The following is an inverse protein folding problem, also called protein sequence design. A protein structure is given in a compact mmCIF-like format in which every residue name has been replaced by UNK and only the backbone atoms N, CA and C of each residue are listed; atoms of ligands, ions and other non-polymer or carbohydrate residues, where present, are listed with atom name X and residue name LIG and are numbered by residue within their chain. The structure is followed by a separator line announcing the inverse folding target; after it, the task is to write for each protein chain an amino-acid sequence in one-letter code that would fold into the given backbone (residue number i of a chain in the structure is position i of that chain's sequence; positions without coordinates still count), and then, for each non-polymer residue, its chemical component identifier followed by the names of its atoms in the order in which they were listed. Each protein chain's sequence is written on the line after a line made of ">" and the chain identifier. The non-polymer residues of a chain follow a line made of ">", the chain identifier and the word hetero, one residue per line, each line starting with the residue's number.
data_IF_625913208918
#
_entry.id   IF_625913208918
#
_cell.length_a   1.000
_cell.length_b   1.000
_cell.length_c   1.000
_cell.angle_alpha   90.00
_cell.angle_beta   90.00
_cell.angle_gamma   90.00
#
_symmetry.space_group_name_H-M   'P 1'
#
loop_
_entity.id
_entity.type
_entity.pdbx_description
1 polymer ?
#
# COMPACT_ATOMS: atom_id res chain seq x y z
N UNK A 1 75.40 -0.17 -68.46
CA UNK A 1 75.81 -0.22 -66.97
C UNK A 1 75.04 1.07 -66.78
N UNK A 2 73.57 0.40 -66.05
CA UNK A 2 73.25 -0.39 -65.35
C UNK A 2 71.78 -0.37 -65.52
N UNK A 3 71.11 -1.87 -65.89
CA UNK A 3 70.01 -1.63 -65.69
C UNK A 3 69.76 -2.57 -64.21
N UNK A 4 68.38 -2.80 -63.13
CA UNK A 4 68.44 -3.58 -62.02
C UNK A 4 66.86 -2.94 -61.97
N UNK A 5 65.74 -2.50 -62.25
CA UNK A 5 64.65 -3.89 -62.18
C UNK A 5 64.52 -4.58 -60.73
N UNK A 6 62.97 -4.55 -60.41
CA UNK A 6 62.81 -5.11 -59.49
C UNK A 6 61.52 -4.47 -58.58
N UNK A 7 60.86 -4.09 -59.30
CA UNK A 7 59.51 -4.35 -59.13
C UNK A 7 59.15 -5.41 -58.31
N UNK A 8 58.85 -5.58 -57.42
CA UNK A 8 57.84 -6.52 -56.24
C UNK A 8 57.76 -5.65 -55.02
N UNK A 9 57.18 -4.87 -54.60
CA UNK A 9 56.50 -5.14 -53.04
C UNK A 9 54.66 -4.65 -53.37
N UNK A 10 54.23 -4.99 -54.43
CA UNK A 10 52.79 -5.12 -54.32
C UNK A 10 52.32 -6.44 -53.60
N UNK A 11 52.08 -6.22 -52.26
CA UNK A 11 50.90 -7.32 -51.52
C UNK A 11 50.80 -5.68 -50.24
N UNK A 12 49.68 -5.04 -50.38
CA UNK A 12 48.25 -5.57 -49.54
C UNK A 12 47.96 -5.72 -48.60
N UNK A 13 47.38 -5.86 -47.55
CA UNK A 13 45.68 -4.67 -48.11
C UNK A 13 45.33 -4.15 -47.27
N UNK A 14 44.28 -3.47 -47.79
CA UNK A 14 43.21 -2.93 -46.58
C UNK A 14 43.02 -2.67 -45.13
N UNK A 15 42.48 -0.82 -45.20
CA UNK A 15 41.83 -0.76 -43.97
C UNK A 15 42.45 -1.19 -42.61
N UNK A 16 42.85 0.16 -41.96
CA UNK A 16 42.08 0.79 -41.28
C UNK A 16 41.88 2.30 -41.45
N UNK A 17 41.23 2.89 -41.58
CA UNK A 17 40.30 3.65 -41.00
C UNK A 17 40.12 3.26 -39.09
N UNK A 18 41.83 3.55 -38.78
CA UNK A 18 42.44 2.81 -37.76
C UNK A 18 41.28 4.01 -36.82
N UNK A 19 39.94 3.91 -36.08
CA UNK A 19 39.22 3.85 -35.65
C UNK A 19 39.73 4.39 -34.46
N UNK A 20 40.39 5.57 -34.22
CA UNK A 20 40.79 5.83 -33.09
C UNK A 20 39.97 6.30 -31.95
N UNK A 21 39.30 5.28 -31.37
CA UNK A 21 38.36 5.17 -30.48
C UNK A 21 39.16 6.00 -29.08
N UNK A 22 39.24 7.04 -28.88
CA UNK A 22 39.26 7.92 -27.71
C UNK A 22 38.91 7.13 -26.72
N UNK A 23 39.57 7.00 -25.45
CA UNK A 23 39.10 6.16 -24.40
C UNK A 23 38.02 6.91 -23.63
N UNK A 24 37.26 6.47 -23.67
CA UNK A 24 35.81 7.10 -23.33
C UNK A 24 36.00 6.95 -21.79
N UNK A 25 36.82 7.43 -20.89
CA UNK A 25 36.68 8.05 -19.78
C UNK A 25 35.41 7.99 -19.41
N UNK A 26 34.59 6.84 -18.93
CA UNK A 26 33.34 6.95 -18.78
C UNK A 26 33.56 6.37 -17.03
N UNK A 27 34.18 5.78 -16.47
CA UNK A 27 34.24 5.14 -15.02
C UNK A 27 33.91 6.00 -14.23
N UNK A 28 33.88 6.93 -13.62
CA UNK A 28 33.16 8.46 -12.82
C UNK A 28 32.17 9.00 -13.10
N UNK A 29 31.51 8.82 -14.20
CA UNK A 29 29.77 9.04 -14.36
C UNK A 29 29.22 7.97 -14.15
N UNK A 30 29.38 6.79 -14.66
CA UNK A 30 28.34 5.99 -14.83
C UNK A 30 28.77 5.63 -13.24
N UNK A 31 30.00 5.39 -12.83
CA UNK A 31 29.89 4.62 -11.17
C UNK A 31 28.70 5.60 -10.08
N UNK A 32 28.71 7.23 -10.49
CA UNK A 32 27.90 8.39 -10.26
C UNK A 32 26.42 7.52 -10.36
N UNK A 33 25.99 7.43 -11.81
CA UNK A 33 24.73 7.33 -12.13
C UNK A 33 23.88 5.57 -11.52
N UNK A 34 25.33 4.62 -11.05
CA UNK A 34 24.99 3.43 -10.53
C UNK A 34 24.75 3.49 -9.56
N UNK A 35 25.45 4.37 -8.49
CA UNK A 35 25.18 4.56 -7.21
C UNK A 35 23.62 5.47 -6.78
N UNK A 36 23.48 6.55 -7.77
CA UNK A 36 22.28 7.29 -7.91
C UNK A 36 21.06 6.49 -7.87
N UNK A 37 21.09 5.59 -8.65
CA UNK A 37 20.18 4.01 -9.24
C UNK A 37 20.31 3.40 -8.14
N UNK A 38 20.63 2.83 -7.58
CA UNK A 38 20.70 1.90 -5.85
C UNK A 38 20.25 2.97 -5.39
N UNK A 39 20.60 4.44 -4.97
CA UNK A 39 19.74 5.02 -4.09
C UNK A 39 18.20 5.26 -3.98
N UNK A 40 17.94 5.30 -5.52
CA UNK A 40 16.85 5.75 -5.79
C UNK A 40 15.79 4.40 -5.44
N UNK A 41 17.05 2.98 -6.14
CA UNK A 41 15.92 1.95 -5.81
C UNK A 41 15.31 1.50 -4.70
N UNK A 42 16.39 1.84 -3.35
CA UNK A 42 16.28 1.65 -2.10
C UNK A 42 15.26 2.58 -1.72
N UNK A 43 15.00 3.37 -2.05
CA UNK A 43 13.80 4.67 -1.42
C UNK A 43 12.61 3.80 -2.16
N UNK A 44 12.46 3.54 -3.27
CA UNK A 44 11.25 3.25 -4.05
C UNK A 44 10.64 1.51 -2.76
N UNK A 45 12.09 0.73 -2.43
CA UNK A 45 12.03 -0.31 -2.13
C UNK A 45 11.06 -0.14 -0.91
N UNK A 46 11.40 1.03 -0.20
CA UNK A 46 11.31 1.30 1.45
C UNK A 46 10.14 2.04 1.54
N UNK A 47 9.38 2.30 0.25
CA UNK A 47 8.27 2.99 0.10
C UNK A 47 6.72 1.54 0.24
N UNK A 48 7.24 1.28 -0.74
CA UNK A 48 6.31 -0.30 -0.87
C UNK A 48 6.36 -0.74 0.18
N UNK A 49 7.58 -1.45 1.22
CA UNK A 49 7.43 -1.98 2.36
C UNK A 49 6.38 -1.21 3.27
N UNK A 50 7.04 0.68 3.21
CA UNK A 50 5.66 0.73 4.07
C UNK A 50 4.36 0.87 3.84
N UNK A 51 4.31 0.99 2.55
CA UNK A 51 2.68 0.84 2.19
C UNK A 51 2.24 -0.18 2.56
N UNK A 52 2.89 -1.73 2.15
CA UNK A 52 2.88 -3.03 2.77
C UNK A 52 2.16 -2.79 4.18
N UNK A 53 3.17 -2.41 4.83
CA UNK A 53 3.23 -2.62 6.27
C UNK A 53 1.60 -1.90 6.70
N UNK A 54 1.26 -0.52 6.47
CA UNK A 54 0.09 -0.14 6.56
C UNK A 54 -1.14 -0.79 6.31
N UNK A 55 -1.21 -1.15 5.49
CA UNK A 55 -2.34 -2.03 4.41
C UNK A 55 -2.78 -3.43 5.74
N UNK A 56 -1.37 -3.89 5.56
CA UNK A 56 -1.40 -5.15 6.62
C UNK A 56 -1.70 -5.12 8.15
N UNK A 57 -1.26 -3.85 9.25
CA UNK A 57 -1.91 -3.34 9.92
C UNK A 57 -3.36 -2.74 9.71
N UNK A 58 -3.90 -2.23 8.62
CA UNK A 58 -5.55 -1.93 8.54
C UNK A 58 -6.32 -3.07 8.19
N UNK A 59 -5.73 -4.12 7.62
CA UNK A 59 -6.27 -5.65 7.16
C UNK A 59 -6.60 -6.14 8.86
N UNK A 60 -5.60 -6.42 9.68
CA UNK A 60 -5.24 -7.11 10.68
C UNK A 60 -6.63 -6.40 11.51
N UNK A 61 -6.56 -5.07 11.85
CA UNK A 61 -7.60 -4.55 12.68
C UNK A 61 -9.13 -4.21 12.09
N UNK A 62 -8.62 -3.85 11.38
CA UNK A 62 -9.93 -3.36 10.05
C UNK A 62 -11.08 -5.07 10.19
N UNK A 63 -10.52 -6.04 10.22
CA UNK A 63 -11.38 -7.21 10.62
C UNK A 63 -11.87 -7.62 11.22
N UNK A 64 -11.53 -7.37 12.31
CA UNK A 64 -12.11 -7.26 13.95
C UNK A 64 -13.05 -6.13 14.69
N UNK A 65 -13.23 -5.13 13.22
CA UNK A 65 -14.28 -4.64 13.75
C UNK A 65 -15.67 -4.55 13.90
N UNK A 66 -16.26 -4.92 14.97
CA UNK A 66 -17.73 -5.29 14.22
C UNK A 66 -18.74 -4.64 14.17
N UNK A 67 -19.62 -4.80 13.24
CA UNK A 67 -20.38 -4.20 12.28
C UNK A 67 -21.50 -3.28 13.23
N UNK A 68 -20.87 -1.97 13.29
CA UNK A 68 -22.14 -0.92 13.42
C UNK A 68 -23.35 -1.17 13.59
N UNK A 69 -23.72 -1.67 12.73
CA UNK A 69 -25.42 -2.08 12.19
C UNK A 69 -25.76 -2.43 13.35
N UNK A 70 -25.47 -3.34 14.45
CA UNK A 70 -25.83 -3.47 16.13
C UNK A 70 -26.40 -2.88 16.59
N UNK A 71 -25.39 -1.55 16.95
CA UNK A 71 -26.16 -0.92 17.43
C UNK A 71 -27.37 0.44 16.69
N UNK A 72 -27.35 0.19 15.98
CA UNK A 72 -28.76 1.10 15.09
C UNK A 72 -29.61 0.18 14.96
N UNK A 73 -29.77 -0.83 15.30
CA UNK A 73 -30.98 -1.63 15.53
C UNK A 73 -31.71 -2.40 16.55
N UNK A 74 -30.73 -2.42 17.69
CA UNK A 74 -30.56 -2.51 18.51
C UNK A 74 -32.30 -2.21 19.49
N UNK A 75 -33.11 -3.11 19.47
CA UNK A 75 -34.55 -2.75 20.26
C UNK A 75 -34.48 -3.65 21.58
N UNK A 76 -34.49 -3.05 22.51
CA UNK A 76 -34.13 -3.36 24.04
C UNK A 76 -35.28 -4.07 24.53
N UNK A 77 -35.04 -5.20 24.58
CA UNK A 77 -36.49 -5.79 25.26
C UNK A 77 -37.18 -5.40 26.65
N UNK A 78 -38.59 -4.68 26.27
CA UNK A 78 -39.42 -4.04 27.00
C UNK A 78 -40.16 -5.19 28.31
N UNK A 79 -40.13 -4.82 29.54
CA UNK A 79 -41.18 -5.40 30.40
C UNK A 79 -42.52 -5.94 29.62
N UNK A 80 -42.91 -6.59 29.51
CA UNK A 80 -44.57 -7.45 29.53
C UNK A 80 -45.42 -7.42 30.29
N UNK A 81 -46.77 -6.15 30.24
CA UNK A 81 -47.42 -5.89 31.01
C UNK A 81 -48.81 -6.91 30.61
N UNK A 82 -49.39 -7.28 31.89
CA UNK A 82 -50.31 -8.39 32.24
C UNK A 82 -51.45 -7.56 32.83
N UNK A 83 -52.67 -7.18 32.31
CA UNK A 83 -54.14 -6.62 32.48
C UNK A 83 -54.96 -7.41 32.41
N UNK A 84 -55.95 -7.29 33.72
CA UNK A 84 -57.35 -8.63 34.35
C UNK A 84 -58.24 -7.75 33.18
N UNK A 85 -59.12 -8.11 32.97
CA UNK A 85 -60.44 -8.36 31.96
C UNK A 85 -60.90 -7.01 32.04
N UNK A 86 -61.00 -6.29 33.35
CA UNK A 86 -61.25 -4.71 33.71
C UNK A 86 -60.45 -3.74 33.52
N UNK A 87 -59.16 -4.32 32.71
CA UNK A 87 -57.69 -3.31 32.52
C UNK A 87 -56.96 -3.22 33.43
N UNK A 88 -57.49 -3.42 34.86
CA UNK A 88 -56.57 -3.25 36.09
C UNK A 88 -55.36 -3.72 35.71
N UNK A 89 -53.95 -3.69 36.25
CA UNK A 89 -52.84 -3.87 35.82
C UNK A 89 -52.69 -5.39 36.51
N UNK A 90 -52.35 -6.72 36.09
CA UNK A 90 -51.97 -7.72 37.05
C UNK A 90 -50.20 -7.76 37.56
N UNK A 91 -49.56 -7.73 36.33
CA UNK A 91 -48.36 -8.45 36.86
C UNK A 91 -47.40 -7.75 35.83
N UNK A 92 -46.38 -7.26 36.14
CA UNK A 92 -44.63 -6.99 34.85
C UNK A 92 -43.74 -8.03 34.64
N UNK A 93 -44.00 -8.71 33.92
CA UNK A 93 -42.70 -9.56 33.73
C UNK A 93 -41.81 -9.11 33.11
N UNK A 94 -40.45 -9.11 33.74
CA UNK A 94 -39.30 -8.53 33.02
C UNK A 94 -37.85 -9.02 33.55
N UNK A 95 -36.87 -9.35 33.03
CA UNK A 95 -35.41 -10.20 33.16
C UNK A 95 -34.76 -8.96 33.84
N UNK A 96 -35.13 -7.89 33.42
CA UNK A 96 -34.42 -6.56 33.82
C UNK A 96 -35.10 -5.76 34.24
N UNK A 97 -34.78 -4.25 34.99
CA UNK A 97 -35.70 -3.32 35.36
C UNK A 97 -35.23 -2.09 34.53
N UNK A 98 -35.52 -2.27 32.76
CA UNK A 98 -35.24 -1.42 32.01
C UNK A 98 -36.31 -0.47 31.78
N UNK A 99 -36.33 0.37 31.31
CA UNK A 99 -37.16 1.47 30.41
C UNK A 99 -36.35 2.18 28.91
N UNK A 100 -37.29 2.09 28.07
CA UNK A 100 -36.93 2.60 26.85
C UNK A 100 -37.12 4.02 27.18
N UNK A 101 -35.78 4.70 26.83
CA UNK A 101 -35.91 6.07 26.86
C UNK A 101 -35.13 6.86 25.33
N UNK A 102 -35.74 7.58 25.12
CA UNK A 102 -35.54 8.55 23.84
C UNK A 102 -34.73 9.53 23.96
N UNK A 103 -33.74 9.80 22.90
CA UNK A 103 -33.08 10.60 22.68
C UNK A 103 -33.48 12.25 23.48
N UNK A 104 -34.78 12.68 22.71
CA UNK A 104 -35.34 13.87 23.37
C UNK A 104 -35.76 13.86 24.16
N UNK A 105 -35.67 12.43 25.00
CA UNK A 105 -36.43 12.71 26.58
C UNK A 105 -35.05 12.83 27.55
N UNK A 106 -34.08 12.84 27.05
CA UNK A 106 -32.65 12.61 27.93
C UNK A 106 -32.39 14.55 28.78
N UNK A 107 -32.20 14.63 30.01
CA UNK A 107 -31.35 15.95 29.98
C UNK A 107 -30.82 17.04 29.11
N UNK A 108 -30.93 17.93 28.67
CA UNK A 108 -29.68 18.54 28.50
C UNK A 108 -28.78 18.88 29.04
N UNK A 109 -27.27 18.82 28.18
CA UNK A 109 -26.03 18.40 29.45
C UNK A 109 -25.83 19.97 29.73
#
# INVERSE_FOLDING_TARGET
>A
MTGTDRDDEFDEPLELTDVQSKPRKKSFLARFVGAVTVLVSLLLMGIVAATAAVLWVFWTYGKDLPDYHQLAKYEPPVATRIHAGNGALIAKHATEKRVFMPVEAMPPR
#
